data_IF_358666536228
#
_entry.id   IF_358666536228
#
_cell.length_a   1.000
_cell.length_b   1.000
_cell.length_c   1.000
_cell.angle_alpha   90.00
_cell.angle_beta   90.00
_cell.angle_gamma   90.00
#
_symmetry.space_group_name_H-M   'P 1'
#
loop_
_entity.id
_entity.type
_entity.pdbx_description
1 polymer ?
#
# COMPACT_ATOMS: atom_id res chain seq x y z
N UNK A 1 -14.48 -15.86 9.31
CA UNK A 1 -13.32 -14.35 8.47
C UNK A 1 -12.28 -15.27 7.83
N UNK A 2 -12.35 -15.82 7.16
CA UNK A 2 -11.03 -16.66 6.70
C UNK A 2 -9.69 -15.85 6.54
N UNK A 3 -9.09 -16.09 7.45
CA UNK A 3 -8.16 -15.67 7.45
C UNK A 3 -7.32 -15.80 5.90
N UNK A 4 -6.49 -14.72 5.38
CA UNK A 4 -5.92 -14.81 3.63
C UNK A 4 -4.58 -15.28 4.02
N UNK A 5 -4.15 -16.27 3.04
CA UNK A 5 -3.02 -16.92 3.47
C UNK A 5 -2.15 -15.65 2.21
N UNK A 6 -0.78 -15.52 3.02
CA UNK A 6 -0.16 -14.61 1.97
C UNK A 6 0.30 -15.80 0.95
N UNK A 7 1.21 -15.59 -0.21
CA UNK A 7 1.51 -16.60 -1.32
C UNK A 7 2.98 -17.02 -1.24
N UNK A 8 3.39 -16.55 -0.11
CA UNK A 8 4.98 -16.04 0.22
C UNK A 8 5.78 -16.93 -0.95
N UNK A 9 5.61 -15.97 -2.39
CA UNK A 9 6.37 -15.60 -3.13
C UNK A 9 6.00 -16.86 -4.51
N UNK A 10 4.81 -17.48 -4.30
CA UNK A 10 4.62 -18.27 -5.94
C UNK A 10 3.33 -17.56 -6.24
N UNK A 11 3.77 -17.97 -7.33
CA UNK A 11 2.89 -17.04 -8.49
C UNK A 11 1.49 -18.22 -8.63
N UNK A 12 0.46 -16.97 -9.16
CA UNK A 12 -0.64 -17.82 -9.08
C UNK A 12 -1.10 -18.66 -10.15
N UNK A 13 -0.54 -19.10 -10.85
CA UNK A 13 -0.26 -20.28 -11.91
C UNK A 13 -0.42 -21.41 -10.93
N UNK A 14 0.86 -20.94 -10.44
CA UNK A 14 1.54 -22.11 -9.34
C UNK A 14 0.99 -23.00 -8.53
N UNK A 15 0.30 -22.24 -7.65
CA UNK A 15 -0.91 -22.32 -6.65
C UNK A 15 -1.90 -22.97 -7.35
N UNK A 16 -2.57 -22.57 -8.36
CA UNK A 16 -3.36 -23.10 -8.82
C UNK A 16 -3.57 -24.14 -9.11
N UNK A 17 -1.97 -24.69 -9.94
CA UNK A 17 -2.00 -26.16 -10.56
C UNK A 17 -1.40 -27.44 -9.41
N UNK A 18 -1.45 -26.50 -7.95
CA UNK A 18 -0.95 -27.26 -6.74
C UNK A 18 -1.92 -27.27 -6.00
N UNK A 19 -3.37 -26.73 -5.92
CA UNK A 19 -4.39 -26.46 -5.43
C UNK A 19 -5.53 -27.26 -6.25
N UNK A 20 -5.72 -27.13 -7.06
CA UNK A 20 -6.92 -27.70 -8.20
C UNK A 20 -7.70 -26.23 -7.91
N UNK A 21 -7.76 -25.32 -7.25
CA UNK A 21 -8.50 -23.91 -7.33
C UNK A 21 -7.94 -23.04 -8.51
N UNK A 22 -9.08 -22.35 -8.99
CA UNK A 22 -9.35 -21.27 -10.23
C UNK A 22 -8.31 -20.19 -9.62
N UNK A 23 -7.66 -19.66 -10.66
CA UNK A 23 -6.81 -18.72 -10.55
C UNK A 23 -7.74 -17.46 -10.34
N UNK A 24 -9.28 -17.23 -9.69
CA UNK A 24 -9.54 -16.40 -9.57
C UNK A 24 -10.19 -16.41 -8.21
N UNK A 25 -10.37 -17.57 -7.78
CA UNK A 25 -10.41 -17.88 -6.71
C UNK A 25 -9.07 -17.76 -5.22
N UNK A 26 -7.88 -17.86 -6.52
CA UNK A 26 -6.49 -17.48 -5.84
C UNK A 26 -6.58 -16.14 -5.17
N UNK A 27 -7.06 -15.48 -6.31
CA UNK A 27 -6.88 -14.24 -6.25
C UNK A 27 -7.63 -13.33 -5.38
N UNK A 28 -8.89 -14.11 -5.07
CA UNK A 28 -9.52 -13.44 -4.50
C UNK A 28 -9.28 -13.51 -2.80
N UNK A 29 -8.55 -14.32 -2.22
CA UNK A 29 -8.42 -14.82 -0.79
C UNK A 29 -6.95 -14.11 -0.81
N UNK A 30 -6.15 -13.93 -1.57
CA UNK A 30 -4.52 -14.06 -1.20
C UNK A 30 -4.23 -12.97 -1.71
N UNK A 31 -4.90 -11.72 -2.47
CA UNK A 31 -4.39 -10.49 -3.24
C UNK A 31 -5.05 -9.34 -1.31
N UNK A 32 -3.71 -8.50 -0.93
CA UNK A 32 -5.00 -7.49 -0.43
C UNK A 32 -5.48 -6.92 -0.96
N UNK A 33 -6.69 -6.65 0.15
CA UNK A 33 -7.98 -5.45 -0.35
C UNK A 33 -7.54 -4.42 -0.58
N UNK A 34 -8.04 -4.26 -1.72
CA UNK A 34 -7.92 -2.61 -2.58
C UNK A 34 -7.91 -1.70 -1.41
N UNK A 35 -8.77 -1.86 -0.09
CA UNK A 35 -9.48 -1.13 1.07
C UNK A 35 -8.34 -0.96 2.04
N UNK A 36 -7.59 -1.91 2.21
CA UNK A 36 -6.40 -2.02 3.09
C UNK A 36 -4.76 -1.41 2.55
N UNK A 37 -4.75 -1.61 0.97
CA UNK A 37 -3.98 -0.74 0.14
C UNK A 37 -3.82 0.99 0.55
N UNK A 38 -5.40 1.48 -0.32
CA UNK A 38 -5.88 2.46 0.27
C UNK A 38 -5.97 3.03 1.66
N UNK A 39 -5.86 2.35 2.60
CA UNK A 39 -5.71 2.69 4.37
C UNK A 39 -4.20 2.91 4.37
N UNK A 40 -3.32 1.59 3.74
CA UNK A 40 -1.77 2.08 4.09
C UNK A 40 -1.34 3.53 3.46
N UNK A 41 -1.94 3.71 2.47
CA UNK A 41 -1.74 5.03 1.26
C UNK A 41 -2.39 6.22 1.83
N UNK A 42 -3.48 6.52 2.43
CA UNK A 42 -4.16 7.39 3.58
C UNK A 42 -3.22 7.60 4.89
N UNK A 43 -2.91 6.51 5.15
CA UNK A 43 -2.50 6.96 6.77
C UNK A 43 -1.01 7.36 6.30
N UNK A 44 0.23 6.85 5.09
CA UNK A 44 1.23 7.38 4.48
C UNK A 44 1.14 8.84 4.04
N UNK A 45 0.01 9.19 3.58
CA UNK A 45 -0.26 11.05 3.26
C UNK A 45 -0.80 11.69 4.80
N UNK A 46 -1.46 11.14 5.92
CA UNK A 46 -1.81 11.74 6.93
C UNK A 46 -0.16 11.87 7.75
N UNK A 47 0.76 10.94 8.02
CA UNK A 47 1.81 11.04 8.39
C UNK A 47 2.92 12.18 7.74
N UNK A 48 2.88 12.12 6.78
CA UNK A 48 3.40 13.34 5.25
C UNK A 48 3.05 14.51 6.01
N UNK A 49 2.02 14.63 6.51
CA UNK A 49 0.60 16.26 6.66
C UNK A 49 1.03 16.36 8.16
N UNK A 50 0.93 15.42 8.57
CA UNK A 50 1.77 15.98 10.55
C UNK A 50 3.24 16.41 10.32
N UNK A 51 4.25 15.41 9.70
CA UNK A 51 5.41 15.89 9.70
C UNK A 51 5.61 17.51 9.19
N UNK A 52 4.67 17.84 8.04
CA UNK A 52 4.78 19.14 7.11
C UNK A 52 4.45 20.04 8.44
N UNK A 53 3.33 19.86 8.96
CA UNK A 53 2.59 20.71 10.26
C UNK A 53 3.57 21.21 10.97
N UNK A 54 4.74 20.32 11.72
CA UNK A 54 5.64 20.43 12.34
C UNK A 54 7.10 21.28 12.06
N UNK A 55 7.02 21.52 10.53
CA UNK A 55 8.21 22.15 10.13
C UNK A 55 9.20 21.49 9.02
N UNK A 56 8.75 20.16 9.15
CA UNK A 56 10.04 19.57 8.28
C UNK A 56 9.94 19.90 6.76
N UNK A 57 10.64 20.29 6.18
CA UNK A 57 11.06 20.52 4.80
C UNK A 57 10.59 19.11 3.89
N UNK A 58 10.09 19.47 3.21
CA UNK A 58 9.47 17.74 2.21
C UNK A 58 10.52 17.21 1.81
N UNK A 59 11.91 17.66 1.70
CA UNK A 59 13.07 16.52 1.73
C UNK A 59 13.65 15.87 2.95
N UNK A 60 13.20 16.35 4.26
CA UNK A 60 13.18 15.64 5.34
C UNK A 60 12.62 14.69 5.57
N UNK A 61 11.26 14.80 5.13
CA UNK A 61 10.10 13.98 5.40
C UNK A 61 9.96 12.84 4.30
N UNK A 62 10.75 13.20 2.99
CA UNK A 62 10.74 11.70 2.23
C UNK A 62 12.11 11.24 2.18
N UNK A 63 13.16 11.55 3.19
CA UNK A 63 13.88 10.61 3.68
C UNK A 63 13.52 9.82 5.17
N UNK A 64 12.97 10.80 5.83
CA UNK A 64 12.07 10.00 7.06
C UNK A 64 11.37 9.13 6.60
N UNK A 65 10.29 9.31 5.72
CA UNK A 65 9.58 8.23 5.15
C UNK A 65 10.05 6.95 4.25
N UNK A 66 11.24 6.84 3.91
CA UNK A 66 11.93 6.38 2.35
C UNK A 66 11.19 6.45 1.48
N UNK A 67 10.61 7.69 1.16
CA UNK A 67 9.65 8.29 -0.22
C UNK A 67 10.42 9.25 -1.06
N UNK A 68 10.00 8.98 -2.58
CA UNK A 68 10.37 9.94 -2.72
C UNK A 68 9.73 11.23 -3.00
N UNK A 69 10.21 12.74 -3.08
CA UNK A 69 9.90 13.42 -3.12
C UNK A 69 8.42 13.96 -3.83
N UNK A 70 8.40 13.67 -5.14
CA UNK A 70 7.40 13.88 -6.15
C UNK A 70 5.99 12.97 -4.91
N UNK A 71 5.96 11.78 -4.39
CA UNK A 71 5.03 11.34 -3.24
C UNK A 71 4.67 11.92 -2.37
N UNK A 72 5.70 13.00 -1.64
CA UNK A 72 5.76 13.95 -0.68
C UNK A 72 4.59 14.74 -1.05
N UNK A 73 4.73 15.53 -2.25
CA UNK A 73 3.88 16.52 -2.91
C UNK A 73 2.80 16.22 -3.17
N UNK A 74 2.60 15.05 -3.74
CA UNK A 74 1.65 14.02 -4.25
C UNK A 74 0.24 14.27 -3.11
N UNK A 75 0.85 14.03 -1.73
CA UNK A 75 0.08 13.53 -0.70
C UNK A 75 -0.55 15.10 -0.21
N UNK A 76 0.31 16.49 -0.69
CA UNK A 76 0.15 17.40 0.03
C UNK A 76 -0.92 18.28 -0.92
N UNK A 77 -0.85 17.78 -2.12
CA UNK A 77 -1.50 19.10 -3.25
C UNK A 77 -2.93 18.27 -3.64
N UNK A 78 -3.36 16.95 -2.81
CA UNK A 78 -4.37 16.57 -2.21
C UNK A 78 -5.58 17.15 -1.42
N UNK A 79 -5.23 18.42 -1.05
CA UNK A 79 -5.67 18.98 -0.38
C UNK A 79 -6.16 20.75 -0.67
N UNK A 80 -5.82 20.82 -2.22
CA UNK A 80 -5.74 22.50 -3.00
C UNK A 80 -7.08 21.61 -3.53
N UNK A 81 -7.80 20.75 -3.57
CA UNK A 81 -8.68 20.57 -4.33
C UNK A 81 -10.28 20.66 -3.73
#
# INVERSE_FOLDING_TARGET
MTERLPRNGITVRELAERTGVSTASIIRWTSEPREAYLSRAQQRREKIRELRGTGMSMRAIANELGCSVGTVHHALAGIER
#
